data_IF_570359436730
#
_entry.id   IF_570359436730
#
_cell.length_a   1.000
_cell.length_b   1.000
_cell.length_c   1.000
_cell.angle_alpha   90.00
_cell.angle_beta   90.00
_cell.angle_gamma   90.00
#
_symmetry.space_group_name_H-M   'P 1'
#
loop_
_entity.id
_entity.type
_entity.pdbx_description
1 polymer ?
#
# COMPACT_ATOMS: atom_id res chain seq x y z
N UNK A 1 0.65 24.55 -6.95
CA UNK A 1 -0.32 23.68 -7.62
C UNK A 1 0.53 22.82 -7.77
N UNK A 2 -0.35 21.38 -7.55
CA UNK A 2 0.23 20.07 -7.79
C UNK A 2 -1.26 19.22 -7.52
N UNK A 3 -2.63 20.01 -7.97
CA UNK A 3 -3.60 18.88 -8.12
C UNK A 3 -3.55 18.63 -9.71
N UNK A 4 -3.65 17.58 -10.24
CA UNK A 4 -3.07 16.99 -11.20
C UNK A 4 -3.51 15.52 -11.44
N UNK A 5 -4.93 15.21 -12.07
CA UNK A 5 -4.93 13.85 -12.58
C UNK A 5 -4.72 13.02 -13.70
N UNK A 6 -3.11 12.28 -13.91
CA UNK A 6 -2.85 11.68 -15.24
C UNK A 6 -4.11 10.61 -15.73
N UNK A 7 -4.20 11.08 -16.57
CA UNK A 7 -5.18 10.01 -17.71
C UNK A 7 -4.32 8.79 -18.07
N UNK A 8 -4.43 7.71 -17.52
CA UNK A 8 -3.98 6.50 -17.95
C UNK A 8 -4.59 5.96 -19.06
N UNK A 9 -5.44 7.19 -19.94
CA UNK A 9 -5.99 6.34 -21.26
C UNK A 9 -7.07 5.16 -21.34
N UNK A 10 -7.75 4.58 -22.39
CA UNK A 10 -8.58 3.82 -22.69
C UNK A 10 -8.53 2.37 -22.27
N UNK A 11 -9.75 1.44 -21.93
CA UNK A 11 -9.66 0.00 -21.67
C UNK A 11 -9.21 -0.39 -20.56
N UNK A 12 -9.24 0.83 -19.30
CA UNK A 12 -9.60 0.42 -17.62
C UNK A 12 -10.76 0.36 -16.97
N UNK A 13 -11.03 -0.29 -16.56
CA UNK A 13 -12.21 -0.39 -15.44
C UNK A 13 -12.16 -0.87 -14.40
N UNK A 14 -12.58 -0.40 -13.51
CA UNK A 14 -12.35 -0.89 -12.01
C UNK A 14 -12.46 -2.41 -11.68
N UNK A 15 -11.35 -2.65 -10.68
CA UNK A 15 -11.29 -4.17 -10.08
C UNK A 15 -12.48 -4.41 -9.80
N UNK A 16 -13.35 -5.49 -9.59
CA UNK A 16 -14.29 -6.03 -9.09
C UNK A 16 -13.98 -7.38 -8.20
N UNK A 17 -14.44 -8.86 -7.48
CA UNK A 17 -14.19 -9.56 -6.93
C UNK A 17 -14.27 -10.83 -7.80
N UNK A 18 -14.66 -10.36 -9.18
CA UNK A 18 -14.96 -11.38 -10.06
C UNK A 18 -13.82 -11.71 -10.95
N UNK A 19 -13.15 -10.20 -10.99
CA UNK A 19 -11.89 -10.68 -11.65
C UNK A 19 -10.56 -11.68 -11.22
N UNK A 20 -9.84 -12.09 -12.09
CA UNK A 20 -9.43 -12.99 -12.33
C UNK A 20 -7.88 -12.81 -11.63
N UNK A 21 -7.19 -13.03 -10.78
CA UNK A 21 -5.86 -12.60 -10.85
C UNK A 21 -4.42 -13.93 -11.60
N UNK A 22 -4.62 -12.97 -13.21
CA UNK A 22 -3.71 -13.60 -14.20
C UNK A 22 -2.41 -13.94 -13.46
N UNK A 23 -1.04 -14.78 -13.96
CA UNK A 23 -0.05 -15.17 -13.94
C UNK A 23 0.87 -13.88 -14.14
N UNK A 24 0.30 -13.18 -15.26
CA UNK A 24 1.12 -11.67 -15.09
C UNK A 24 0.86 -10.51 -14.27
N UNK A 25 -0.18 -10.87 -13.55
CA UNK A 25 -0.93 -9.53 -12.37
C UNK A 25 -0.51 -9.83 -10.70
N UNK A 26 0.03 -11.53 -10.90
CA UNK A 26 0.21 -11.81 -9.41
C UNK A 26 1.24 -10.62 -9.07
N UNK A 27 2.77 -10.91 -9.40
CA UNK A 27 3.62 -9.64 -8.76
C UNK A 27 3.05 -8.25 -8.42
N UNK A 28 2.52 -7.54 -9.10
CA UNK A 28 2.01 -6.55 -9.16
C UNK A 28 0.89 -6.23 -8.11
N UNK A 29 0.02 -7.45 -8.11
CA UNK A 29 -0.83 -7.46 -6.77
C UNK A 29 -0.60 -7.62 -5.13
N UNK A 30 0.51 -8.39 -5.13
CA UNK A 30 1.16 -8.63 -4.78
C UNK A 30 1.94 -7.75 -3.63
N UNK A 31 2.42 -6.58 -4.61
CA UNK A 31 3.35 -5.81 -4.40
C UNK A 31 2.10 -4.65 -3.78
N UNK A 32 1.10 -4.23 -4.36
CA UNK A 32 0.03 -3.39 -3.70
C UNK A 32 -0.18 -4.28 -2.26
N UNK A 33 -0.70 -5.65 -2.05
CA UNK A 33 -1.31 -5.94 -0.47
C UNK A 33 -0.16 -5.88 0.13
N UNK A 34 1.09 -5.85 -0.22
CA UNK A 34 2.41 -5.18 0.57
C UNK A 34 2.14 -3.70 1.35
N UNK A 35 1.97 -3.22 -0.24
CA UNK A 35 2.10 -1.67 -0.03
C UNK A 35 0.86 -1.41 1.51
N UNK A 36 -0.37 -1.69 0.95
CA UNK A 36 -1.52 -1.12 1.63
C UNK A 36 -1.00 -1.76 3.31
N UNK A 37 -0.72 -3.42 3.46
CA UNK A 37 -0.32 -3.33 4.55
C UNK A 37 0.32 -2.41 5.43
N UNK A 38 1.71 -1.89 4.70
CA UNK A 38 2.49 -1.23 5.44
C UNK A 38 2.29 0.16 5.97
N UNK A 39 1.47 0.55 5.02
CA UNK A 39 0.77 2.15 5.18
C UNK A 39 -0.28 2.02 5.67
N UNK A 40 -1.16 0.77 6.14
CA UNK A 40 -1.88 1.04 7.06
C UNK A 40 -3.46 1.60 6.10
N UNK A 41 -3.52 0.74 4.76
CA UNK A 41 -4.94 1.45 3.91
C UNK A 41 -5.67 0.65 4.49
N UNK A 42 -7.06 1.02 5.13
CA UNK A 42 -7.90 -0.08 5.62
C UNK A 42 -9.24 0.37 4.13
N UNK A 43 -8.86 1.07 3.36
CA UNK A 43 -9.99 1.26 2.39
C UNK A 43 -10.14 0.75 1.38
N UNK A 44 -8.70 -0.49 0.88
CA UNK A 44 -8.73 -1.19 -0.48
C UNK A 44 -9.46 -2.21 -0.23
N UNK A 45 -10.71 -2.51 -0.24
CA UNK A 45 -11.38 -3.67 0.21
C UNK A 45 -12.57 -4.60 -1.23
N UNK A 46 -13.04 -5.14 -1.05
CA UNK A 46 -13.96 -5.94 -1.80
C UNK A 46 -14.98 -5.15 -2.54
N UNK A 47 -15.66 -4.30 -1.97
CA UNK A 47 -16.83 -3.19 -2.10
C UNK A 47 -16.37 -2.10 -2.40
N UNK A 48 -14.91 -1.67 -2.04
CA UNK A 48 -14.00 -0.47 -2.62
C UNK A 48 -12.43 -0.34 -3.01
N UNK A 49 -12.47 -1.10 -4.15
CA UNK A 49 -11.37 -1.68 -4.93
C UNK A 49 -10.48 -0.53 -5.15
N UNK A 50 -10.80 0.65 -5.46
CA UNK A 50 -9.93 1.54 -5.57
C UNK A 50 -8.83 1.51 -6.59
N UNK A 51 -9.30 0.93 -7.56
CA UNK A 51 -8.06 0.26 -8.43
C UNK A 51 -8.35 -0.34 -9.64
N UNK A 52 -7.88 0.33 -10.90
CA UNK A 52 -8.04 0.18 -11.93
C UNK A 52 -7.30 -0.99 -12.41
N UNK A 53 -7.70 -1.89 -13.46
CA UNK A 53 -7.07 -2.73 -14.39
C UNK A 53 -7.38 -3.18 -15.38
N UNK A 54 -6.40 -3.08 -16.34
CA UNK A 54 -6.14 -3.83 -17.62
C UNK A 54 -5.33 -4.49 -18.11
N UNK A 55 -5.24 -5.81 -17.68
CA UNK A 55 -4.01 -6.58 -18.47
C UNK A 55 -2.90 -6.34 -19.47
N UNK A 56 -1.43 -6.14 -19.01
CA UNK A 56 -1.28 -6.86 -17.78
C UNK A 56 -1.08 -5.56 -16.42
N UNK A 57 -1.86 -4.19 -16.43
CA UNK A 57 -1.44 -3.36 -15.56
C UNK A 57 -2.32 -3.33 -14.47
N UNK A 58 -2.26 -3.05 -13.32
CA UNK A 58 -3.03 -2.54 -12.33
C UNK A 58 -2.18 -1.21 -12.25
N UNK A 59 -3.66 0.03 -11.53
CA UNK A 59 -3.47 1.14 -11.03
C UNK A 59 -4.17 1.29 -9.52
N UNK A 60 -3.75 1.93 -8.70
CA UNK A 60 -4.33 2.33 -7.17
C UNK A 60 -4.16 3.78 -7.05
N UNK A 61 -5.78 4.10 -6.72
CA UNK A 61 -5.75 5.79 -6.13
C UNK A 61 -6.56 5.58 -5.16
N UNK A 62 -6.93 6.60 -4.86
CA UNK A 62 -7.60 6.88 -3.07
C UNK A 62 -6.83 6.02 -2.25
N UNK A 63 -5.62 7.04 -1.65
CA UNK A 63 -5.03 6.59 -0.31
C UNK A 63 -5.28 7.13 0.42
N UNK A 64 -6.47 7.59 0.67
CA UNK A 64 -6.91 9.09 1.81
C UNK A 64 -7.20 8.27 3.33
N UNK A 65 -7.89 7.14 2.99
CA UNK A 65 -7.31 6.53 4.56
C UNK A 65 -6.03 6.45 4.84
N UNK A 66 -4.90 6.30 4.26
CA UNK A 66 -3.37 5.91 4.41
C UNK A 66 -3.14 6.65 5.87
N UNK A 67 -2.23 5.81 6.35
CA UNK A 67 -1.26 6.54 7.50
C UNK A 67 -2.25 6.70 8.59
N UNK A 68 -3.34 6.20 8.85
CA UNK A 68 -4.31 6.60 10.01
C UNK A 68 -4.43 5.57 10.72
N UNK A 69 -3.03 5.72 11.53
CA UNK A 69 -2.96 4.11 12.48
C UNK A 69 -2.80 4.52 14.52
N UNK A 70 -2.55 6.33 14.52
CA UNK A 70 -2.52 6.43 15.55
C UNK A 70 -4.14 6.74 16.25
N UNK A 71 -4.43 5.93 17.69
CA UNK A 71 -5.44 6.21 17.88
C UNK A 71 -6.18 4.53 17.92
N UNK A 72 -5.93 3.74 17.14
CA UNK A 72 -6.38 2.59 16.92
C UNK A 72 -6.02 1.66 17.86
N UNK A 73 -6.75 1.29 19.04
CA UNK A 73 -6.40 0.25 20.23
C UNK A 73 -6.14 -0.84 19.43
N UNK A 74 -5.05 -2.10 20.13
CA UNK A 74 -4.20 -2.73 20.17
C UNK A 74 -3.53 -2.51 18.78
N UNK A 75 -3.39 -1.42 17.59
CA UNK A 75 -2.80 -1.95 16.42
C UNK A 75 -1.48 -1.82 16.97
N UNK A 76 -0.69 -2.37 16.21
CA UNK A 76 0.66 -2.83 16.04
C UNK A 76 1.59 -2.58 15.04
N UNK A 77 2.95 -2.33 14.77
CA UNK A 77 3.28 -1.65 13.67
C UNK A 77 3.64 -3.23 12.56
N UNK A 78 3.51 -2.83 11.35
CA UNK A 78 3.19 -3.53 10.60
C UNK A 78 4.54 -4.56 9.93
N UNK A 79 5.86 -4.69 11.07
CA UNK A 79 6.79 -5.52 11.32
C UNK A 79 6.89 -6.68 13.06
N UNK A 80 5.71 -5.96 13.04
CA UNK A 80 5.09 -7.15 14.67
C UNK A 80 4.57 -8.18 14.30
N UNK A 81 5.19 -9.58 14.95
CA UNK A 81 4.47 -10.70 14.42
C UNK A 81 2.50 -10.70 14.55
N UNK A 82 1.55 -11.05 13.66
CA UNK A 82 0.50 -11.39 13.66
C UNK A 82 -0.17 -9.97 13.20
N UNK A 83 0.83 -8.64 13.02
CA UNK A 83 -0.18 -7.21 13.04
C UNK A 83 -0.94 -7.12 11.90
N UNK A 84 -0.66 -7.28 11.07
CA UNK A 84 -0.92 -7.79 9.65
C UNK A 84 -2.44 -8.77 9.41
N UNK A 85 -2.39 -9.50 10.00
CA UNK A 85 -3.41 -10.70 10.58
C UNK A 85 -5.19 -9.97 10.06
N UNK A 86 -5.66 -8.84 10.39
CA UNK A 86 -6.63 -8.09 9.85
C UNK A 86 -6.80 -8.15 8.59
N UNK A 87 -5.66 -8.07 7.71
CA UNK A 87 -5.70 -7.51 6.22
C UNK A 87 -6.22 -9.44 5.73
N UNK A 88 -6.26 -10.37 6.16
CA UNK A 88 -6.50 -11.95 6.06
C UNK A 88 -7.92 -12.40 6.07
N UNK A 89 -8.92 -11.61 6.92
CA UNK A 89 -10.38 -11.19 6.49
C UNK A 89 -10.92 -11.36 5.66
N UNK A 90 -11.33 -12.20 5.08
CA UNK A 90 -12.14 -12.49 3.95
C UNK A 90 -12.90 -10.74 3.44
N UNK A 91 -12.79 -10.19 2.25
CA UNK A 91 -13.19 -8.55 2.12
C UNK A 91 -12.53 -7.31 2.25
N UNK A 92 -11.75 -7.61 3.49
CA UNK A 92 -10.88 -6.89 4.00
C UNK A 92 -9.14 -6.16 2.76
N UNK A 93 -9.06 -7.13 1.60
CA UNK A 93 -8.03 -6.66 0.99
C UNK A 93 -8.80 -7.31 -0.41
N UNK A 94 -8.92 -6.71 -1.21
CA UNK A 94 -9.58 -7.05 -3.19
C UNK A 94 -8.24 -8.23 -3.29
N UNK A 95 -6.98 -8.05 -2.97
CA UNK A 95 -6.22 -9.47 -3.16
C UNK A 95 -5.72 -10.70 -2.53
N UNK A 96 -6.20 -10.37 -1.17
CA UNK A 96 -5.90 -11.01 -0.57
C UNK A 96 -6.56 -12.94 -0.78
N UNK A 97 -7.43 -12.95 -1.15
CA UNK A 97 -8.18 -14.35 -1.05
C UNK A 97 -7.79 -14.60 -2.10
N UNK A 98 -7.17 -13.89 -3.48
CA UNK A 98 -6.65 -14.48 -4.68
C UNK A 98 -5.20 -14.62 -4.12
N UNK A 99 -4.14 -13.95 -4.07
CA UNK A 99 -2.98 -14.18 -3.30
C UNK A 99 -2.77 -15.37 -2.55
N UNK A 100 -3.66 -15.82 -1.65
CA UNK A 100 -3.89 -17.09 -0.83
C UNK A 100 -3.12 -18.16 -1.44
N UNK A 101 -2.31 -18.84 -0.84
CA UNK A 101 -2.20 -20.47 -1.44
C UNK A 101 -1.18 -20.42 -2.93
N UNK A 102 -0.87 -19.15 -2.75
CA UNK A 102 0.20 -18.84 -4.24
C UNK A 102 1.47 -19.13 -4.02
N UNK A 103 2.10 -19.85 -4.80
CA UNK A 103 3.86 -19.31 -4.38
C UNK A 103 4.04 -18.23 -5.39
N UNK A 104 4.45 -17.01 -4.06
CA UNK A 104 4.42 -15.79 -4.56
C UNK A 104 5.75 -15.45 -4.08
N UNK A 105 6.86 -14.53 -4.68
CA UNK A 105 7.94 -14.23 -4.54
C UNK A 105 7.98 -12.68 -4.12
N UNK A 106 8.20 -12.32 -3.06
CA UNK A 106 8.45 -11.40 -2.04
C UNK A 106 10.21 -10.63 -2.27
N UNK A 107 11.12 -11.18 -2.68
CA UNK A 107 12.31 -10.73 -3.04
C UNK A 107 12.09 -9.71 -3.60
N UNK A 108 11.31 -9.08 -4.39
CA UNK A 108 11.14 -7.71 -4.99
C UNK A 108 10.44 -6.57 -4.48
N UNK A 109 9.77 -7.38 -3.24
CA UNK A 109 8.90 -6.42 -2.48
C UNK A 109 10.13 -6.02 -1.36
N UNK A 110 11.40 -6.77 -1.04
CA UNK A 110 11.70 -6.51 0.01
C UNK A 110 13.08 -5.91 -0.35
N UNK A 111 13.23 -6.32 -1.74
CA UNK A 111 14.57 -5.10 -2.42
C UNK A 111 14.06 -3.52 -2.69
N UNK A 112 13.39 -3.48 -3.10
CA UNK A 112 12.54 -2.11 -3.30
C UNK A 112 12.11 -1.27 -2.19
N UNK A 113 11.89 -2.17 -1.07
CA UNK A 113 11.80 -1.05 -0.17
C UNK A 113 13.22 -1.13 0.91
N UNK A 114 14.00 -2.10 0.72
CA UNK A 114 14.98 -1.87 1.34
C UNK A 114 15.67 -0.87 0.64
N UNK A 115 15.98 -0.39 -0.23
CA UNK A 115 16.34 0.50 -1.49
C UNK A 115 15.40 2.03 -1.31
N UNK A 116 15.37 2.28 -0.31
CA UNK A 116 14.39 3.48 0.14
C UNK A 116 15.61 4.35 1.00
N UNK A 117 16.39 5.05 0.39
CA UNK A 117 17.21 5.43 0.68
C UNK A 117 16.53 6.94 1.97
N UNK A 118 17.37 7.81 2.89
CA UNK A 118 17.05 8.97 3.91
C UNK A 118 16.85 9.93 3.12
N UNK A 119 17.43 10.39 1.90
CA UNK A 119 17.70 11.33 0.58
C UNK A 119 16.09 11.24 0.20
N UNK A 120 15.77 10.33 -0.01
CA UNK A 120 14.20 9.45 -1.07
C UNK A 120 13.06 9.98 0.54
N UNK A 121 13.43 9.69 1.56
CA UNK A 121 12.34 9.82 3.00
C UNK A 121 12.02 11.52 3.26
N UNK A 122 12.98 12.20 3.17
CA UNK A 122 13.77 13.77 2.91
C UNK A 122 13.07 14.41 1.73
N UNK A 123 12.92 14.01 0.78
CA UNK A 123 12.20 14.40 -0.18
C UNK A 123 10.76 14.43 -0.54
N UNK A 124 10.27 13.28 0.35
CA UNK A 124 8.89 13.05 0.62
C UNK A 124 8.24 14.11 1.31
N UNK A 125 9.33 14.43 2.81
CA UNK A 125 8.99 15.28 3.59
C UNK A 125 8.98 16.88 2.92
N UNK A 126 9.67 17.10 2.13
CA UNK A 126 9.93 18.46 1.45
C UNK A 126 9.05 18.40 -0.15
N UNK A 127 8.13 17.61 -0.46
CA UNK A 127 7.16 17.59 -1.42
C UNK A 127 5.61 18.33 -1.00
N UNK A 128 5.65 17.98 0.28
CA UNK A 128 4.64 18.75 1.06
C UNK A 128 4.42 20.22 0.95
N UNK A 129 3.62 20.63 0.39
CA UNK A 129 3.44 22.14 0.33
C UNK A 129 3.08 23.21 1.49
N UNK A 130 4.09 24.08 1.57
CA UNK A 130 4.08 24.87 2.94
C UNK A 130 2.89 25.36 3.02
N UNK A 131 2.19 25.68 2.31
CA UNK A 131 0.90 26.92 2.41
C UNK A 131 -0.16 25.68 2.99
N UNK A 132 -0.06 24.16 3.38
CA UNK A 132 -1.47 23.41 3.64
C UNK A 132 -0.73 23.54 5.53
N UNK A 133 -0.21 24.44 5.86
CA UNK A 133 -0.08 24.66 7.36
C UNK A 133 0.80 23.27 8.49
N UNK A 134 -0.54 23.19 9.50
CA UNK A 134 -0.15 22.55 10.80
C UNK A 134 -0.30 20.73 9.92
N UNK A 135 0.21 20.55 8.82
CA UNK A 135 0.55 19.12 8.46
C UNK A 135 1.68 18.10 8.76
N UNK A 136 2.89 18.91 9.84
CA UNK A 136 3.87 18.78 9.79
C UNK A 136 4.20 17.46 10.55
N UNK A 137 3.17 17.33 11.73
CA UNK A 137 3.54 16.26 12.77
C UNK A 137 2.81 14.98 12.30
N UNK A 138 1.57 15.14 11.02
CA UNK A 138 1.39 13.47 10.65
C UNK A 138 2.05 13.23 9.17
N UNK A 139 2.53 14.27 8.55
CA UNK A 139 3.78 13.71 7.41
C UNK A 139 5.25 13.71 8.27
N UNK A 140 5.42 13.63 9.61
CA UNK A 140 6.70 12.85 10.52
C UNK A 140 6.53 11.69 10.99
N UNK A 141 4.72 11.28 11.21
CA UNK A 141 4.45 9.97 11.36
C UNK A 141 4.55 9.14 10.12
N UNK A 142 3.95 9.54 9.07
CA UNK A 142 3.66 9.06 8.00
C UNK A 142 5.03 8.48 7.57
N UNK A 143 6.29 9.23 7.25
CA UNK A 143 7.88 8.93 7.27
C UNK A 143 8.34 7.84 8.21
N UNK A 144 8.31 8.33 9.35
CA UNK A 144 8.40 7.50 10.67
C UNK A 144 8.01 5.97 10.24
N UNK A 145 6.71 5.48 10.20
CA UNK A 145 6.51 4.51 9.44
C UNK A 145 6.71 3.85 8.49
N UNK A 146 7.03 4.71 7.36
CA UNK A 146 8.04 3.99 5.29
C UNK A 146 8.93 3.70 6.76
N UNK A 147 9.69 4.68 6.84
CA UNK A 147 10.95 4.05 7.46
C UNK A 147 11.08 3.17 8.69
N UNK A 148 10.01 2.90 9.52
CA UNK A 148 9.74 1.66 10.50
C UNK A 148 9.70 0.63 9.75
N UNK A 149 8.90 0.59 8.85
CA UNK A 149 8.94 -0.67 7.52
C UNK A 149 10.17 -1.34 7.05
N UNK A 150 10.82 -0.37 6.37
CA UNK A 150 12.02 0.05 6.01
C UNK A 150 12.83 -0.84 6.55
N UNK A 151 13.51 -0.60 7.60
CA UNK A 151 14.42 -0.70 8.57
C UNK A 151 13.76 -2.58 9.21
N UNK A 152 12.53 -2.83 9.05
CA UNK A 152 11.91 -4.29 9.32
C UNK A 152 11.72 -4.82 8.57
N UNK A 153 11.74 -4.73 6.95
CA UNK A 153 11.46 -5.25 5.54
C UNK A 153 11.28 -6.93 5.74
N UNK A 154 12.07 -7.35 6.81
CA UNK A 154 12.27 -8.71 6.67
C UNK A 154 11.17 -9.39 7.33
N UNK A 155 10.55 -8.56 8.72
CA UNK A 155 10.19 -9.00 9.63
C UNK A 155 8.67 -8.72 9.10
N UNK A 156 8.35 -7.23 8.59
CA UNK A 156 7.19 -6.65 8.25
C UNK A 156 6.14 -8.01 6.85
N UNK A 157 7.55 -8.80 6.22
CA UNK A 157 7.63 -10.09 5.04
C UNK A 157 7.23 -11.51 5.44
N UNK A 158 7.02 -11.21 7.01
CA UNK A 158 7.23 -13.15 7.76
C UNK A 158 6.30 -13.87 7.97
#
# INVERSE_FOLDING_TARGET
MAFGSTSVGNGYRAWTRHDRLTTQLVAVALAIFCFDAFVNNVDRRDNNPNCLFRTPQLYIFDHELTFLYKGIVGWKHPWTPGALAPLTVSGCHIFHAKLKGQNVDVGPIREAWSALSDARLAAYRNSIPLAWGNVGEAVDDAICLIQGVRNNIGSALA
#
